data_IF_600974365759
#
_entry.id   IF_600974365759
#
_cell.length_a   1.000
_cell.length_b   1.000
_cell.length_c   1.000
_cell.angle_alpha   90.00
_cell.angle_beta   90.00
_cell.angle_gamma   90.00
#
_symmetry.space_group_name_H-M   'P 1'
#
loop_
_entity.id
_entity.type
_entity.pdbx_description
1 polymer ?
#
# COMPACT_ATOMS: atom_id res chain seq x y z
N UNK A 1 -1.31 46.16 17.01
CA UNK A 1 -1.73 45.47 15.92
C UNK A 1 -1.68 43.90 15.83
N UNK A 2 -3.38 43.59 15.79
CA UNK A 2 -3.27 42.34 15.72
C UNK A 2 -3.46 41.79 14.22
N UNK A 3 -3.24 41.28 13.60
CA UNK A 3 -3.64 41.26 12.42
C UNK A 3 -4.06 39.80 11.84
N UNK A 4 -5.46 39.99 12.06
CA UNK A 4 -6.46 39.12 11.42
C UNK A 4 -6.12 38.46 10.32
N UNK A 5 -6.05 37.03 11.01
CA UNK A 5 -5.49 35.64 9.86
C UNK A 5 -7.12 35.57 9.27
N UNK A 6 -7.78 36.59 8.73
CA UNK A 6 -8.76 35.23 8.19
C UNK A 6 -8.60 34.08 7.10
N UNK A 7 -8.83 33.29 8.13
CA UNK A 7 -8.99 31.61 7.98
C UNK A 7 -10.18 31.39 6.66
N UNK A 8 -9.53 31.10 5.18
CA UNK A 8 -10.43 31.24 4.22
C UNK A 8 -11.23 29.46 4.98
N UNK A 9 -12.39 29.34 4.73
CA UNK A 9 -13.25 27.80 4.93
C UNK A 9 -12.04 26.74 3.44
N UNK A 10 -11.07 25.90 4.01
CA UNK A 10 -10.43 24.70 3.14
C UNK A 10 -11.26 23.93 2.63
N UNK A 11 -12.51 23.97 2.41
CA UNK A 11 -13.69 23.85 1.44
C UNK A 11 -15.04 24.39 1.01
N UNK A 12 -14.86 24.67 -0.05
CA UNK A 12 -16.52 25.66 -0.54
C UNK A 12 -17.36 24.56 -0.35
N UNK A 13 -18.35 24.86 -0.36
CA UNK A 13 -19.69 23.84 0.25
C UNK A 13 -19.92 24.08 -1.67
N UNK A 14 -19.29 22.62 -2.17
CA UNK A 14 -19.94 21.73 -3.36
C UNK A 14 -20.88 21.01 -3.32
N UNK A 15 -21.86 20.93 -3.99
CA UNK A 15 -23.29 20.75 -4.13
C UNK A 15 -22.78 18.82 -3.84
N UNK A 16 -22.54 18.32 -2.78
CA UNK A 16 -22.70 17.11 -2.30
C UNK A 16 -23.45 15.98 -3.06
N UNK A 17 -24.17 16.50 -3.48
CA UNK A 17 -25.16 15.84 -4.73
C UNK A 17 -25.03 15.63 -6.42
N UNK A 18 -23.41 16.37 -6.35
CA UNK A 18 -23.25 16.29 -7.96
C UNK A 18 -22.42 15.20 -7.90
N UNK A 19 -22.53 14.20 -9.18
CA UNK A 19 -21.65 12.96 -9.07
C UNK A 19 -19.91 13.42 -9.68
N UNK A 20 -19.13 12.99 -9.35
CA UNK A 20 -17.24 12.85 -9.93
C UNK A 20 -17.00 14.73 -9.27
N UNK A 21 -18.05 15.34 -8.37
CA UNK A 21 -17.66 16.52 -7.47
C UNK A 21 -16.05 16.62 -7.50
N UNK A 22 -15.75 15.77 -7.19
CA UNK A 22 -14.21 15.73 -6.70
C UNK A 22 -13.11 15.40 -7.15
N UNK A 23 -13.67 15.24 -8.94
CA UNK A 23 -12.61 15.12 -10.18
C UNK A 23 -12.39 16.55 -10.66
N UNK A 24 -11.26 17.03 -10.05
CA UNK A 24 -11.06 18.35 -10.65
C UNK A 24 -9.48 18.10 -11.09
N UNK A 25 -9.16 19.09 -11.83
CA UNK A 25 -7.53 18.95 -12.80
C UNK A 25 -6.75 18.30 -11.83
N UNK A 26 -5.76 18.78 -10.45
CA UNK A 26 -5.71 17.82 -9.94
C UNK A 26 -5.50 16.24 -10.13
N UNK A 27 -6.98 16.12 -9.48
CA UNK A 27 -7.42 13.96 -9.40
C UNK A 27 -7.30 13.92 -10.40
N UNK A 28 -7.59 14.63 -11.56
CA UNK A 28 -7.29 13.76 -12.89
C UNK A 28 -5.73 13.64 -13.49
N UNK A 29 -4.70 15.01 -12.93
CA UNK A 29 -3.40 14.48 -13.32
C UNK A 29 -2.87 12.97 -12.26
N UNK A 30 -3.48 13.22 -11.43
CA UNK A 30 -3.03 12.08 -10.49
C UNK A 30 -3.06 10.81 -10.99
N UNK A 31 -4.68 10.68 -11.23
CA UNK A 31 -5.01 9.14 -12.09
C UNK A 31 -4.50 8.86 -13.27
N UNK A 32 -4.06 9.86 -14.40
CA UNK A 32 -3.78 9.37 -15.38
C UNK A 32 -2.43 9.28 -15.25
N UNK A 33 -1.43 9.25 -13.84
CA UNK A 33 -0.03 9.01 -13.89
C UNK A 33 0.14 7.39 -13.87
N UNK A 34 -0.27 6.72 -13.83
CA UNK A 34 -0.85 5.23 -14.15
C UNK A 34 -1.74 4.24 -13.78
N UNK A 35 -2.91 4.96 -13.02
CA UNK A 35 -3.62 4.52 -12.10
C UNK A 35 -4.64 3.83 -13.11
N UNK A 36 -5.27 4.49 -14.23
CA UNK A 36 -6.35 4.42 -15.37
C UNK A 36 -5.47 3.65 -16.36
N UNK A 37 -5.79 2.92 -17.14
CA UNK A 37 -5.12 1.79 -18.38
C UNK A 37 -5.54 3.05 -19.41
N UNK A 38 -4.31 2.82 -20.29
CA UNK A 38 -4.22 3.45 -21.69
C UNK A 38 -5.63 3.54 -22.46
N UNK A 39 -6.07 4.64 -22.50
CA UNK A 39 -7.27 5.24 -23.48
C UNK A 39 -8.75 5.08 -22.26
N UNK A 40 -8.33 4.64 -21.10
CA UNK A 40 -9.15 4.72 -19.78
C UNK A 40 -9.90 6.20 -19.43
N UNK A 41 -10.80 6.32 -19.36
CA UNK A 41 -11.39 7.73 -18.42
C UNK A 41 -11.58 6.83 -16.81
N UNK A 42 -11.62 8.42 -16.09
CA UNK A 42 -12.08 7.78 -14.69
C UNK A 42 -13.58 7.48 -14.38
N UNK A 43 -14.32 7.95 -15.60
CA UNK A 43 -15.73 6.96 -15.59
C UNK A 43 -15.72 5.10 -15.55
N UNK A 44 -15.02 5.23 -17.02
CA UNK A 44 -14.83 3.48 -17.03
C UNK A 44 -13.68 3.01 -16.22
N UNK A 45 -12.91 3.56 -15.43
CA UNK A 45 -12.08 3.16 -14.60
C UNK A 45 -12.99 2.68 -13.25
N UNK A 46 -13.74 3.62 -12.80
CA UNK A 46 -14.81 3.33 -12.01
C UNK A 46 -15.80 2.12 -12.16
N UNK A 47 -16.67 2.18 -13.15
CA UNK A 47 -17.34 1.22 -13.77
C UNK A 47 -16.70 -0.38 -13.63
N UNK A 48 -15.59 -0.09 -14.35
CA UNK A 48 -14.63 -1.39 -14.26
C UNK A 48 -14.06 -2.50 -12.80
N UNK A 49 -13.73 -1.20 -11.99
CA UNK A 49 -13.55 -1.33 -10.58
C UNK A 49 -14.56 -2.16 -9.82
N UNK A 50 -15.90 -1.39 -10.12
CA UNK A 50 -17.29 -1.69 -9.69
C UNK A 50 -17.72 -3.32 -9.95
N UNK A 51 -17.51 -3.22 -11.54
CA UNK A 51 -18.23 -4.26 -12.03
C UNK A 51 -17.11 -5.67 -11.41
N UNK A 52 -16.00 -5.45 -11.44
CA UNK A 52 -15.21 -6.95 -10.68
C UNK A 52 -15.09 -6.79 -9.38
N UNK A 53 -15.47 -5.80 -8.97
CA UNK A 53 -15.69 -6.18 -7.01
C UNK A 53 -17.14 -6.39 -7.25
N UNK A 54 -18.46 -6.32 -7.94
CA UNK A 54 -19.53 -7.13 -7.55
C UNK A 54 -19.72 -8.45 -8.24
N UNK A 55 -19.02 -9.16 -9.54
CA UNK A 55 -18.24 -9.90 -10.18
C UNK A 55 -18.14 -11.17 -8.80
N UNK A 56 -16.76 -10.44 -7.94
CA UNK A 56 -15.88 -11.42 -7.04
C UNK A 56 -17.37 -11.21 -5.84
N UNK A 57 -17.97 -10.30 -5.46
CA UNK A 57 -19.20 -11.14 -4.29
C UNK A 57 -20.45 -12.27 -4.96
N UNK A 58 -20.11 -12.17 -5.85
CA UNK A 58 -20.73 -13.24 -6.87
C UNK A 58 -22.38 -12.65 -6.59
N UNK A 59 -22.30 -11.05 -6.74
CA UNK A 59 -23.27 -10.09 -6.60
C UNK A 59 -23.57 -8.83 -7.65
N UNK A 60 -23.68 -8.96 -8.83
CA UNK A 60 -23.77 -8.27 -9.92
C UNK A 60 -24.33 -6.90 -9.61
N UNK A 61 -25.94 -7.49 -9.47
CA UNK A 61 -26.54 -6.28 -8.55
C UNK A 61 -26.16 -5.08 -7.50
N UNK A 62 -24.53 -5.10 -7.43
CA UNK A 62 -24.24 -4.37 -6.24
C UNK A 62 -23.04 -3.20 -7.54
N UNK A 63 -23.16 -3.75 -8.37
CA UNK A 63 -22.10 -2.76 -9.16
C UNK A 63 -22.35 -1.08 -9.17
N UNK A 64 -24.08 -1.48 -9.27
CA UNK A 64 -24.32 0.67 -9.82
C UNK A 64 -24.25 0.80 -8.27
N UNK A 65 -24.58 0.36 -7.34
CA UNK A 65 -24.50 0.80 -6.21
C UNK A 65 -22.99 1.14 -5.56
N UNK A 66 -21.62 0.69 -6.03
CA UNK A 66 -20.23 0.53 -6.32
C UNK A 66 -20.46 2.04 -6.54
N UNK A 67 -20.80 2.03 -8.55
CA UNK A 67 -20.23 3.11 -9.29
C UNK A 67 -20.80 4.31 -8.16
N UNK A 68 -22.41 4.42 -7.75
CA UNK A 68 -22.69 6.27 -6.86
C UNK A 68 -21.93 5.89 -5.75
N UNK A 69 -21.54 5.40 -4.92
CA UNK A 69 -20.57 5.53 -3.83
C UNK A 69 -19.51 5.82 -4.08
N UNK A 70 -18.95 5.52 -5.06
CA UNK A 70 -17.11 6.53 -5.48
C UNK A 70 -17.53 7.70 -6.56
N UNK A 71 -18.71 7.78 -7.57
CA UNK A 71 -18.92 9.31 -7.91
C UNK A 71 -19.39 9.79 -7.15
N UNK A 72 -20.39 9.83 -6.47
CA UNK A 72 -20.08 10.80 -5.01
C UNK A 72 -19.56 11.11 -4.03
N UNK A 73 -18.25 9.89 -4.20
CA UNK A 73 -16.89 10.16 -2.98
C UNK A 73 -17.20 10.07 -1.99
N UNK A 74 -18.82 8.95 -1.39
CA UNK A 74 -18.78 8.76 -0.44
C UNK A 74 -17.76 7.43 -0.23
N UNK A 75 -17.28 6.80 -0.83
CA UNK A 75 -15.70 6.00 -1.00
C UNK A 75 -14.83 6.48 -1.74
N UNK A 76 -13.91 6.57 -1.02
CA UNK A 76 -12.57 6.70 -1.71
C UNK A 76 -11.94 5.43 -2.07
N UNK A 77 -11.09 5.11 -2.99
CA UNK A 77 -10.26 4.17 -3.08
C UNK A 77 -8.82 4.11 -3.23
N UNK A 78 -8.38 3.01 -2.48
CA UNK A 78 -6.80 2.84 -2.51
C UNK A 78 -6.17 2.49 -3.53
N UNK A 79 -4.91 3.45 -3.79
CA UNK A 79 -4.12 3.28 -5.04
C UNK A 79 -4.07 1.86 -6.31
N UNK A 80 -4.12 1.07 -5.06
CA UNK A 80 -3.76 -0.43 -6.05
C UNK A 80 -5.89 -0.85 -6.33
N UNK A 81 -5.94 -0.26 -5.76
CA UNK A 81 -8.01 -0.80 -6.38
C UNK A 81 -8.05 -0.04 -7.77
N UNK A 82 -7.64 1.42 -7.61
CA UNK A 82 -7.94 2.41 -8.67
C UNK A 82 -6.81 1.70 -9.94
N UNK A 83 -4.98 1.05 -9.75
CA UNK A 83 -4.85 0.28 -10.92
C UNK A 83 -4.68 -0.89 -11.01
N UNK A 84 -5.54 -1.80 -10.42
CA UNK A 84 -5.66 -2.88 -10.41
C UNK A 84 -6.98 -4.18 -10.25
N UNK A 85 -7.55 -3.20 -10.12
CA UNK A 85 -9.37 -3.82 -9.98
C UNK A 85 -9.12 -4.28 -10.99
N UNK A 86 -9.91 -5.32 -11.21
CA UNK A 86 -10.20 -5.97 -12.71
C UNK A 86 -9.70 -5.95 -13.96
N UNK A 87 -8.09 -6.12 -13.86
CA UNK A 87 -7.12 -5.88 -14.12
C UNK A 87 -6.20 -7.27 -13.87
N UNK A 88 -5.41 -7.52 -15.02
CA UNK A 88 -3.99 -8.84 -15.01
C UNK A 88 -2.86 -8.12 -14.35
N UNK A 89 -3.07 -6.65 -13.96
CA UNK A 89 -1.41 -5.91 -13.74
C UNK A 89 -0.86 -5.98 -12.13
N UNK A 90 -1.71 -6.64 -11.73
CA UNK A 90 -1.77 -6.79 -10.40
C UNK A 90 -2.16 -7.11 -9.01
N UNK A 91 -2.47 -7.20 -7.34
CA UNK A 91 -3.30 -7.45 -7.37
C UNK A 91 -4.21 -6.05 -6.56
N UNK A 92 -5.33 -5.86 -6.51
CA UNK A 92 -5.81 -4.68 -5.51
C UNK A 92 -5.53 -4.52 -3.82
N UNK A 93 -4.39 -4.62 -3.66
CA UNK A 93 -4.20 -5.09 -2.11
C UNK A 93 -3.36 -3.69 -2.17
N UNK A 94 -2.64 -2.98 -1.19
CA UNK A 94 -1.80 -2.58 -0.63
C UNK A 94 -0.98 -2.31 -0.01
N UNK A 95 -1.07 -3.25 1.13
CA UNK A 95 0.04 -3.62 2.48
C UNK A 95 -0.22 -5.10 2.74
N UNK A 96 1.37 -5.50 2.79
CA UNK A 96 1.61 -6.69 3.42
C UNK A 96 2.62 -6.67 4.77
N UNK A 97 2.21 -7.62 5.84
CA UNK A 97 2.82 -7.55 6.90
C UNK A 97 3.37 -9.15 6.97
N UNK A 98 4.71 -9.32 7.43
CA UNK A 98 4.96 -10.53 7.75
C UNK A 98 5.77 -10.79 9.52
N UNK A 99 5.47 -11.59 9.59
CA UNK A 99 6.34 -12.34 10.89
C UNK A 99 7.62 -12.79 10.39
N UNK A 100 8.44 -12.47 11.09
CA UNK A 100 10.05 -13.12 10.99
C UNK A 100 10.32 -13.35 11.75
N UNK A 101 10.76 -14.98 12.08
CA UNK A 101 11.22 -15.86 12.83
C UNK A 101 12.41 -15.81 13.56
N UNK A 102 13.04 -16.25 14.11
CA UNK A 102 14.10 -16.50 14.97
C UNK A 102 15.46 -17.63 14.50
N UNK A 103 15.12 -17.82 13.31
CA UNK A 103 16.36 -18.81 12.38
C UNK A 103 16.24 -18.41 10.95
N UNK A 104 17.06 -18.88 10.42
CA UNK A 104 17.89 -18.22 9.18
C UNK A 104 17.21 -18.83 8.45
N UNK A 105 16.40 -19.74 8.44
CA UNK A 105 15.63 -20.50 7.12
C UNK A 105 14.27 -19.19 7.18
N UNK A 106 13.81 -19.25 8.18
CA UNK A 106 12.58 -18.47 8.35
C UNK A 106 12.73 -17.00 7.97
N UNK A 107 13.93 -16.49 8.61
CA UNK A 107 14.53 -14.88 7.57
C UNK A 107 14.48 -15.18 6.54
N UNK A 108 15.72 -16.00 5.80
CA UNK A 108 15.26 -16.06 3.91
C UNK A 108 13.80 -16.18 3.52
N UNK A 109 12.91 -17.15 3.99
CA UNK A 109 11.74 -17.01 3.40
C UNK A 109 11.09 -15.98 3.46
N UNK A 110 11.00 -15.38 4.52
CA UNK A 110 9.93 -13.94 4.35
C UNK A 110 10.42 -12.76 4.10
N UNK A 111 12.07 -12.83 4.03
CA UNK A 111 12.89 -11.86 2.67
C UNK A 111 12.10 -11.96 1.24
N UNK A 112 11.87 -13.41 0.76
CA UNK A 112 11.51 -13.71 -0.26
C UNK A 112 10.10 -13.38 -0.91
N UNK A 113 9.38 -13.22 0.50
CA UNK A 113 8.36 -13.21 0.63
C UNK A 113 7.96 -11.90 0.20
N UNK A 114 8.57 -10.82 1.11
CA UNK A 114 8.79 -9.85 1.00
C UNK A 114 8.61 -9.10 -0.13
N UNK A 115 9.85 -9.55 -1.06
CA UNK A 115 10.52 -9.02 -2.48
C UNK A 115 9.39 -9.87 -3.38
N UNK A 116 8.55 -10.42 -2.82
CA UNK A 116 7.42 -11.09 -3.89
C UNK A 116 6.63 -10.04 -3.83
N UNK A 117 6.00 -9.48 -2.75
CA UNK A 117 4.94 -8.36 -2.68
C UNK A 117 5.47 -7.29 -3.24
N UNK A 118 6.54 -6.66 -2.92
CA UNK A 118 7.20 -5.65 -3.53
C UNK A 118 6.60 -5.74 -4.86
N UNK A 119 7.00 -6.82 -5.53
CA UNK A 119 6.72 -6.50 -7.11
C UNK A 119 5.87 -6.62 -7.92
N UNK A 120 4.55 -7.02 -6.83
CA UNK A 120 3.30 -6.59 -7.55
C UNK A 120 2.74 -5.65 -7.10
N UNK A 121 3.53 -4.38 -6.55
CA UNK A 121 3.46 -2.98 -5.99
C UNK A 121 2.78 -2.61 -4.72
N UNK A 122 3.00 -4.02 -3.68
CA UNK A 122 2.99 -3.58 -2.48
C UNK A 122 3.60 -2.92 -1.48
N UNK A 123 2.92 -2.19 -0.66
CA UNK A 123 3.77 -1.56 0.62
C UNK A 123 4.03 -2.98 1.46
N UNK A 124 5.55 -2.99 2.24
CA UNK A 124 5.63 -4.01 2.66
C UNK A 124 5.93 -3.42 3.91
N UNK A 125 5.72 -4.37 5.22
CA UNK A 125 6.03 -4.41 6.59
C UNK A 125 6.70 -5.98 7.38
N UNK A 126 7.42 -5.49 8.17
CA UNK A 126 8.36 -6.76 9.08
C UNK A 126 7.36 -6.46 10.49
N UNK A 127 7.63 -7.55 11.53
CA UNK A 127 8.02 -7.34 12.46
C UNK A 127 8.93 -8.24 12.99
N UNK A 128 10.20 -7.84 13.89
CA UNK A 128 11.35 -8.06 14.14
C UNK A 128 11.54 -8.44 15.43
N UNK A 129 10.76 -8.57 16.44
CA UNK A 129 10.68 -8.74 17.71
C UNK A 129 10.85 -10.27 18.15
N UNK A 130 10.85 -11.00 17.59
CA UNK A 130 11.36 -12.43 18.05
C UNK A 130 12.79 -12.56 18.16
N UNK A 131 13.47 -11.79 16.83
CA UNK A 131 14.38 -11.69 16.68
C UNK A 131 15.77 -11.73 18.26
N UNK A 132 16.60 -12.55 18.39
CA UNK A 132 17.28 -12.45 19.69
C UNK A 132 18.05 -10.97 19.16
N UNK A 133 18.55 -10.44 20.29
CA UNK A 133 19.37 -9.31 20.53
C UNK A 133 20.49 -9.49 20.10
N UNK A 134 21.83 -8.55 19.22
CA UNK A 134 22.86 -8.40 18.77
C UNK A 134 23.60 -9.16 20.31
N UNK A 135 24.56 -10.16 19.72
CA UNK A 135 25.39 -10.33 21.10
C UNK A 135 24.94 -11.72 21.69
N UNK A 136 23.67 -12.06 21.57
CA UNK A 136 23.33 -12.82 22.20
C UNK A 136 23.90 -14.69 21.25
N UNK A 137 24.00 -15.66 22.27
CA UNK A 137 24.52 -16.53 21.81
C UNK A 137 23.88 -17.64 20.62
N UNK A 138 24.60 -17.87 19.89
CA UNK A 138 23.76 -18.91 18.45
C UNK A 138 24.29 -20.24 18.19
N UNK A 139 23.57 -21.15 18.55
CA UNK A 139 23.74 -22.88 18.61
C UNK A 139 24.97 -22.99 17.67
N UNK A 140 26.35 -23.61 18.05
CA UNK A 140 27.45 -24.22 17.49
C UNK A 140 27.75 -23.17 16.91
N UNK A 141 27.28 -21.42 16.52
CA UNK A 141 27.77 -20.25 15.52
C UNK A 141 28.24 -19.32 15.89
N UNK A 142 28.53 -18.96 17.20
CA UNK A 142 29.02 -17.41 17.94
C UNK A 142 27.76 -16.98 18.16
N UNK A 143 28.09 -15.72 17.93
CA UNK A 143 26.69 -14.84 18.05
C UNK A 143 25.77 -14.29 17.48
N UNK A 144 24.88 -13.77 17.64
CA UNK A 144 23.73 -13.02 16.60
C UNK A 144 24.35 -11.42 16.49
N UNK A 145 24.23 -11.28 15.37
CA UNK A 145 24.31 -9.62 14.43
C UNK A 145 23.24 -8.78 14.93
N UNK A 146 22.38 -9.56 15.42
CA UNK A 146 20.98 -8.89 15.77
C UNK A 146 20.26 -8.52 15.13
N UNK A 147 18.58 -7.94 15.57
CA UNK A 147 17.46 -7.65 14.56
C UNK A 147 17.48 -6.60 13.68
N UNK A 148 18.42 -5.40 14.30
CA UNK A 148 18.97 -4.40 12.91
C UNK A 148 19.44 -4.90 12.07
N UNK A 149 20.62 -5.56 12.09
CA UNK A 149 21.29 -6.05 11.07
C UNK A 149 20.27 -7.08 10.04
N UNK A 150 19.13 -7.71 10.22
CA UNK A 150 18.26 -8.47 9.51
C UNK A 150 18.03 -7.18 8.79
N UNK A 151 16.95 -6.09 9.27
CA UNK A 151 16.25 -5.50 9.35
C UNK A 151 17.00 -4.44 7.64
N UNK A 152 17.97 -4.20 7.80
CA UNK A 152 19.25 -3.49 6.64
C UNK A 152 19.00 -4.95 5.57
N UNK A 153 19.12 -5.76 5.85
CA UNK A 153 19.17 -7.04 5.06
C UNK A 153 17.68 -6.67 3.45
N UNK A 154 16.65 -6.60 4.90
CA UNK A 154 15.13 -6.54 3.97
C UNK A 154 15.21 -4.93 3.24
N UNK A 155 15.93 -3.82 4.18
CA UNK A 155 15.86 -2.66 3.42
C UNK A 155 16.30 -2.47 2.24
N UNK A 156 17.69 -2.95 2.01
CA UNK A 156 18.80 -3.36 0.90
C UNK A 156 18.12 -3.89 -0.45
N UNK A 157 17.54 -5.23 0.12
CA UNK A 157 16.65 -5.87 -1.04
C UNK A 157 15.50 -4.95 -1.34
N UNK A 158 14.39 -3.94 -0.52
CA UNK A 158 13.68 -3.34 -1.48
C UNK A 158 13.94 -2.17 -2.00
N UNK A 159 14.84 -1.48 -1.95
CA UNK A 159 15.36 -0.74 -2.36
C UNK A 159 15.91 -1.18 -4.06
N UNK A 160 16.91 -2.70 -4.06
CA UNK A 160 17.37 -3.24 -5.36
C UNK A 160 15.84 -3.40 -5.85
N UNK A 161 14.82 -3.83 -5.26
CA UNK A 161 13.90 -4.61 -6.37
C UNK A 161 12.90 -3.45 -7.05
N UNK A 162 12.64 -2.54 -6.29
CA UNK A 162 11.72 -1.41 -6.46
C UNK A 162 12.13 -0.74 -7.65
N UNK A 163 12.77 -1.28 -8.86
CA UNK A 163 12.83 -1.02 -10.24
C UNK A 163 11.56 -0.98 -11.12
N UNK A 164 10.57 -0.20 -11.22
CA UNK A 164 9.84 -0.39 -12.62
C UNK A 164 8.40 -0.07 -12.50
N UNK A 165 8.03 -0.25 -11.23
CA UNK A 165 6.58 0.15 -11.27
C UNK A 165 6.41 1.22 -10.69
N UNK A 166 5.41 1.55 -10.69
CA UNK A 166 3.87 2.85 -10.61
C UNK A 166 4.40 3.18 -9.24
N UNK A 167 4.80 2.26 -8.10
CA UNK A 167 4.72 2.73 -6.65
C UNK A 167 6.68 1.96 -6.45
N UNK A 168 7.18 3.01 -5.85
CA UNK A 168 8.64 2.46 -5.55
C UNK A 168 8.53 1.10 -4.06
N UNK A 169 8.91 0.46 -3.44
CA UNK A 169 8.86 0.00 -2.90
C UNK A 169 9.15 0.52 -1.22
N UNK A 170 8.36 -0.17 -0.34
CA UNK A 170 8.62 0.68 1.18
C UNK A 170 8.28 -0.52 2.11
N UNK A 171 9.35 0.03 2.72
CA UNK A 171 9.25 -1.41 3.95
C UNK A 171 9.24 -0.90 5.21
N UNK A 172 8.41 -1.22 6.45
CA UNK A 172 8.12 -0.54 7.72
C UNK A 172 8.31 -1.99 8.68
N UNK A 173 9.69 -1.77 9.29
CA UNK A 173 10.46 -2.34 10.18
C UNK A 173 9.74 -2.34 11.40
N UNK A 174 9.45 -3.35 12.24
CA UNK A 174 8.15 -3.65 13.66
C UNK A 174 9.58 -3.99 14.63
N UNK A 175 9.76 -2.87 15.72
CA UNK A 175 10.15 -4.09 16.72
C UNK A 175 9.70 -3.53 18.39
N UNK A 176 9.58 -4.27 19.36
CA UNK A 176 9.01 -3.76 20.64
C UNK A 176 10.01 -2.74 20.77
N UNK A 177 9.40 -2.03 22.20
CA UNK A 177 10.23 -0.60 22.73
C UNK A 177 11.18 -1.06 23.65
N UNK A 178 11.19 -2.60 24.54
CA UNK A 178 11.79 -3.24 25.06
C UNK A 178 12.69 -4.12 24.87
N UNK A 179 13.07 -4.34 23.43
CA UNK A 179 13.48 -4.86 22.82
C UNK A 179 15.43 -4.89 22.57
N UNK A 180 16.23 -5.72 23.29
CA UNK A 180 17.58 -5.09 23.18
C UNK A 180 18.47 -4.18 22.36
N UNK A 181 17.78 -4.62 20.97
CA UNK A 181 18.46 -4.03 20.04
C UNK A 181 17.79 -2.35 19.66
N UNK A 182 16.26 -2.13 20.35
CA UNK A 182 16.00 -0.78 20.33
C UNK A 182 16.81 0.66 19.73
#
# INVERSE_FOLDING_TARGET
MTTNVETQPLIADEPKNKRLWWLNDESQQILNRGYLLKGETVKSAIERIANASAKRLYKPELAEAFIEMIERGWMSLSSPIWANMGTERGLPISCFNVYVPDNIEGITHKLGEVIMQTKIGGGTSGYFGELRGRGSAVTDNGKSSGATSFMKLFDTAMDTISQGGVRRGAFAAYLDIDHPDI
#
